data_IF_834594736935
#
_entry.id   IF_834594736935
#
_cell.length_a   1.000
_cell.length_b   1.000
_cell.length_c   1.000
_cell.angle_alpha   90.00
_cell.angle_beta   90.00
_cell.angle_gamma   90.00
#
_symmetry.space_group_name_H-M   'P 1'
#
loop_
_entity.id
_entity.type
_entity.pdbx_description
1 polymer ?
#
# COMPACT_ATOMS: atom_id res chain seq x y z
N UNK A 1 15.63 15.86 -9.36
CA UNK A 1 14.47 14.76 -9.14
C UNK A 1 13.61 14.59 -10.05
N UNK A 2 13.77 13.72 -10.29
CA UNK A 2 12.51 12.73 -11.91
C UNK A 2 11.45 12.36 -10.94
N UNK A 3 10.51 13.24 -10.50
CA UNK A 3 8.68 12.84 -9.85
C UNK A 3 8.20 12.50 -11.45
N UNK A 4 7.59 11.18 -11.39
CA UNK A 4 6.18 10.99 -12.41
C UNK A 4 5.45 12.74 -12.27
N UNK A 5 5.58 13.39 -13.26
CA UNK A 5 4.90 14.99 -12.93
C UNK A 5 3.48 14.36 -13.25
N UNK A 6 3.17 13.51 -14.00
CA UNK A 6 1.83 12.87 -14.15
C UNK A 6 0.75 12.50 -13.03
N UNK A 7 1.79 11.57 -12.12
CA UNK A 7 0.95 10.78 -10.94
C UNK A 7 1.00 11.75 -10.13
N UNK A 8 1.75 13.10 -9.71
CA UNK A 8 1.19 13.96 -8.68
C UNK A 8 0.32 14.63 -9.02
N UNK A 9 0.46 14.87 -10.52
CA UNK A 9 -0.85 15.68 -11.47
C UNK A 9 -2.32 15.36 -11.21
N UNK A 10 -2.06 14.21 -11.33
CA UNK A 10 -3.27 13.12 -11.46
C UNK A 10 -3.69 13.06 -9.53
N UNK A 11 -3.19 12.70 -8.57
CA UNK A 11 -3.46 12.79 -7.38
C UNK A 11 -3.84 14.60 -7.05
N UNK A 12 -3.33 15.35 -7.13
CA UNK A 12 -3.96 16.56 -7.09
C UNK A 12 -4.94 17.04 -7.34
N UNK A 13 -5.52 16.53 -8.71
CA UNK A 13 -6.37 17.17 -9.18
C UNK A 13 -7.79 16.42 -8.52
N UNK A 14 -7.37 14.99 -8.24
CA UNK A 14 -8.73 14.04 -7.64
C UNK A 14 -8.94 14.85 -6.23
N UNK A 15 -8.00 15.08 -5.79
CA UNK A 15 -7.84 15.80 -4.25
C UNK A 15 -8.79 16.93 -4.12
N UNK A 16 -8.00 17.98 -5.36
CA UNK A 16 -9.05 19.27 -5.74
C UNK A 16 -10.28 19.11 -6.14
N UNK A 17 -10.63 18.01 -7.22
CA UNK A 17 -12.13 18.02 -7.31
C UNK A 17 -13.11 17.31 -6.51
N UNK A 18 -12.30 16.41 -5.38
CA UNK A 18 -13.18 15.76 -4.27
C UNK A 18 -13.88 16.80 -3.60
N UNK A 19 -15.35 16.29 -3.32
CA UNK A 19 -16.03 17.21 -2.30
C UNK A 19 -16.00 16.30 -1.26
N UNK A 20 -15.77 15.69 -0.71
CA UNK A 20 -15.48 14.29 0.42
C UNK A 20 -14.30 13.06 0.68
N UNK A 21 -13.21 13.71 1.47
CA UNK A 21 -12.43 12.95 1.72
C UNK A 21 -12.67 11.44 2.50
N UNK A 22 -12.64 10.63 2.42
CA UNK A 22 -12.61 8.97 3.16
C UNK A 22 -11.12 8.82 3.59
N UNK A 23 -10.52 8.52 4.84
CA UNK A 23 -9.81 8.29 4.86
C UNK A 23 -8.93 7.62 6.53
N UNK A 24 -7.75 6.70 6.69
CA UNK A 24 -7.44 6.88 8.13
C UNK A 24 -6.78 8.30 8.24
N UNK A 25 -6.96 8.91 10.05
CA UNK A 25 -7.24 10.05 10.04
C UNK A 25 -5.75 10.46 10.06
N UNK A 26 -4.20 9.28 10.18
CA UNK A 26 -3.36 9.93 10.11
C UNK A 26 -2.67 10.47 8.66
N UNK A 27 -3.44 9.76 7.86
CA UNK A 27 -3.91 9.89 6.47
C UNK A 27 -3.71 11.36 5.75
N UNK A 28 -5.47 12.05 6.43
CA UNK A 28 -6.31 12.73 6.12
C UNK A 28 -4.87 13.95 6.27
N UNK A 29 -3.96 13.55 7.99
CA UNK A 29 -3.55 15.11 8.60
C UNK A 29 -2.24 15.06 7.63
N UNK A 30 -1.38 14.26 6.92
CA UNK A 30 -0.40 14.05 6.01
C UNK A 30 -0.81 14.85 4.77
N UNK A 31 -2.17 15.14 4.53
CA UNK A 31 -2.44 16.39 3.34
C UNK A 31 -4.14 17.35 3.32
N UNK A 32 -3.34 17.58 5.15
CA UNK A 32 -4.40 18.55 5.39
C UNK A 32 -4.64 19.51 4.31
N UNK A 33 -3.26 20.20 4.37
CA UNK A 33 -3.43 21.99 3.65
C UNK A 33 -4.40 21.33 1.92
N UNK A 34 -4.36 20.39 1.32
CA UNK A 34 -4.92 19.92 0.10
C UNK A 34 -6.34 19.69 0.15
N UNK A 35 -6.52 19.01 1.26
CA UNK A 35 -8.23 19.28 1.69
C UNK A 35 -8.91 19.99 2.41
N UNK A 36 -8.40 21.30 3.08
CA UNK A 36 -8.70 22.05 3.55
C UNK A 36 -10.51 22.39 3.15
N UNK A 37 -11.29 22.81 3.70
CA UNK A 37 -12.67 23.28 3.32
C UNK A 37 -13.44 21.54 3.00
N UNK A 38 -13.03 20.92 2.67
CA UNK A 38 -13.59 19.44 2.11
C UNK A 38 -14.21 18.71 3.47
N UNK A 39 -15.60 17.87 3.41
CA UNK A 39 -16.08 16.79 4.25
C UNK A 39 -15.18 15.73 4.13
N UNK A 40 -14.25 15.32 5.58
CA UNK A 40 -13.44 14.11 5.97
C UNK A 40 -14.42 13.19 6.75
N UNK A 41 -14.13 12.35 6.12
CA UNK A 41 -14.91 10.81 6.77
C UNK A 41 -13.73 10.30 7.44
N UNK A 42 -13.03 10.03 8.63
CA UNK A 42 -12.02 9.41 9.13
C UNK A 42 -13.04 8.20 9.94
N UNK A 43 -11.97 7.15 9.89
CA UNK A 43 -12.14 5.67 10.87
C UNK A 43 -11.06 4.95 10.91
N UNK A 44 -10.90 4.30 12.16
CA UNK A 44 -9.73 3.44 12.49
C UNK A 44 -8.83 3.02 11.30
N UNK A 45 -7.89 2.56 11.81
CA UNK A 45 -6.85 1.78 11.00
C UNK A 45 -7.68 0.27 10.60
N UNK A 46 -8.11 -0.85 11.84
CA UNK A 46 -8.34 -1.59 11.39
C UNK A 46 -10.01 -2.10 10.91
N UNK A 47 -10.58 -0.72 10.43
CA UNK A 47 -11.94 -0.58 9.61
C UNK A 47 -11.57 -0.11 8.46
N UNK A 48 -11.02 -0.76 7.85
CA UNK A 48 -11.09 -0.61 6.18
C UNK A 48 -11.53 -0.81 5.34
N UNK A 49 -12.91 -2.25 5.72
CA UNK A 49 -13.93 -1.92 5.17
C UNK A 49 -15.13 -1.47 5.43
N UNK A 50 -15.30 -0.65 6.54
CA UNK A 50 -16.05 0.22 6.58
C UNK A 50 -15.56 1.61 6.00
N UNK A 51 -14.84 2.04 6.02
CA UNK A 51 -13.68 3.82 5.22
C UNK A 51 -14.08 3.04 3.87
N UNK A 52 -14.05 1.13 3.08
CA UNK A 52 -14.32 1.64 1.85
C UNK A 52 -15.49 1.80 1.46
N UNK A 53 -17.09 0.88 2.27
CA UNK A 53 -18.28 1.47 2.27
C UNK A 53 -18.44 2.68 2.27
N UNK A 54 -18.14 3.44 3.33
CA UNK A 54 -18.50 4.96 3.49
C UNK A 54 -18.02 5.33 2.21
N UNK A 55 -16.99 5.61 1.37
CA UNK A 55 -16.83 5.88 0.12
C UNK A 55 -17.47 6.03 -0.70
N UNK A 56 -17.93 4.20 -0.93
CA UNK A 56 -18.93 4.21 -1.82
C UNK A 56 -20.31 4.26 -1.79
N UNK A 57 -20.70 4.47 -0.44
CA UNK A 57 -21.77 5.22 -0.07
C UNK A 57 -22.01 6.44 -0.49
N UNK A 58 -21.34 7.42 -0.05
CA UNK A 58 -21.40 8.70 -0.44
C UNK A 58 -21.46 8.98 -1.87
N UNK A 59 -20.51 8.27 -2.48
CA UNK A 59 -20.20 7.97 -4.20
C UNK A 59 -21.15 7.89 -4.91
N UNK A 60 -22.62 6.92 -4.40
CA UNK A 60 -23.71 6.72 -5.05
C UNK A 60 -24.66 7.98 -5.17
N UNK A 61 -24.65 8.40 -3.72
CA UNK A 61 -25.58 9.84 -3.52
C UNK A 61 -25.11 10.59 -4.43
N UNK A 62 -24.13 10.65 -5.24
CA UNK A 62 -23.63 11.34 -6.09
C UNK A 62 -22.01 12.59 -5.65
N UNK A 63 -21.53 12.69 -4.88
CA UNK A 63 -20.50 12.82 -3.93
C UNK A 63 -19.16 12.77 -5.06
N UNK A 64 -18.49 13.52 -4.87
CA UNK A 64 -17.29 13.14 -5.55
C UNK A 64 -16.50 12.76 -4.41
N UNK A 65 -15.68 11.85 -4.13
CA UNK A 65 -15.60 11.37 -2.78
C UNK A 65 -14.04 10.79 -3.33
N UNK A 66 -13.15 11.01 -2.79
CA UNK A 66 -11.95 10.46 -2.69
C UNK A 66 -11.27 9.96 -1.53
N UNK A 67 -10.94 8.63 -1.77
CA UNK A 67 -10.28 7.30 -0.42
C UNK A 67 -9.25 7.07 -0.87
N UNK A 68 -8.06 8.14 0.04
CA UNK A 68 -7.32 8.26 0.78
C UNK A 68 -6.27 6.62 1.32
N UNK A 69 -5.44 6.69 0.72
CA UNK A 69 -4.11 5.41 1.05
C UNK A 69 -3.06 6.01 1.08
N UNK A 70 -2.18 5.44 2.16
CA UNK A 70 -0.81 5.74 2.26
C UNK A 70 -0.56 4.87 0.80
N UNK A 71 1.22 5.01 0.46
CA UNK A 71 1.56 4.51 -0.96
C UNK A 71 1.24 4.20 -2.05
N UNK A 72 1.06 3.34 -2.98
CA UNK A 72 -0.30 3.27 -3.98
C UNK A 72 -0.93 2.24 -3.37
N UNK A 73 -2.26 2.79 -3.87
CA UNK A 73 -3.36 2.44 -3.38
C UNK A 73 -4.01 0.65 -3.87
N UNK A 74 -3.57 0.55 -4.95
CA UNK A 74 -2.87 -1.00 -5.97
C UNK A 74 -2.17 -1.59 -5.55
N UNK A 75 -1.00 -1.69 -4.88
CA UNK A 75 0.05 -2.66 -3.95
C UNK A 75 -0.16 -2.46 -2.60
N UNK A 76 -1.11 -3.28 -2.07
CA UNK A 76 -1.45 -3.86 -1.13
C UNK A 76 -2.23 -2.71 -0.10
N UNK A 77 -3.11 -2.14 -0.71
CA UNK A 77 -3.42 -0.86 -0.16
C UNK A 77 -5.19 -1.20 -0.37
N UNK A 78 -6.00 -0.19 -0.25
CA UNK A 78 -7.34 -0.26 -0.78
C UNK A 78 -8.26 -0.29 -1.35
N UNK A 79 -7.77 -0.54 -2.75
CA UNK A 79 -8.26 -0.55 -4.32
C UNK A 79 -8.29 -1.62 -4.28
N UNK A 80 -7.66 -2.62 -3.98
CA UNK A 80 -8.61 -4.47 -4.24
C UNK A 80 -9.37 -4.52 -2.87
N UNK A 81 -9.41 -4.14 -2.17
CA UNK A 81 -10.81 -4.24 -0.84
C UNK A 81 -12.15 -3.55 -1.66
N UNK A 82 -11.91 -2.57 -2.17
CA UNK A 82 -12.61 -1.32 -2.92
C UNK A 82 -13.93 -2.17 -3.85
N UNK A 83 -12.73 -2.83 -4.83
CA UNK A 83 -13.17 -3.90 -6.08
C UNK A 83 -13.77 -5.06 -5.45
N UNK A 84 -13.04 -5.91 -4.53
CA UNK A 84 -13.80 -6.58 -3.74
C UNK A 84 -15.28 -6.83 -3.38
N UNK A 85 -15.31 -5.55 -2.43
CA UNK A 85 -16.84 -5.09 -2.13
C UNK A 85 -18.03 -4.75 -3.13
N UNK A 86 -17.20 -4.10 -4.17
CA UNK A 86 -18.43 -4.08 -5.60
C UNK A 86 -18.44 -5.65 -5.65
N UNK A 87 -17.59 -6.20 -5.83
CA UNK A 87 -18.24 -7.49 -7.01
C UNK A 87 -19.29 -8.41 -5.55
N UNK A 88 -18.71 -8.33 -4.31
CA UNK A 88 -18.93 -9.55 -3.41
C UNK A 88 -20.70 -9.07 -2.94
N UNK A 89 -20.79 -7.62 -2.84
CA UNK A 89 -22.09 -6.71 -2.50
C UNK A 89 -22.65 -6.46 -3.21
N UNK A 90 -22.72 -6.37 -4.97
CA UNK A 90 -23.61 -6.44 -6.03
C UNK A 90 -24.55 -5.29 -5.80
N UNK A 91 -24.23 -4.31 -5.39
CA UNK A 91 -25.35 -3.57 -4.47
C UNK A 91 -25.35 -2.42 -5.99
N UNK A 92 -26.78 -2.07 -7.00
CA UNK A 92 -27.11 -1.59 -7.70
C UNK A 92 -26.23 0.35 -8.22
N UNK A 93 -26.90 0.35 -6.84
CA UNK A 93 -26.21 2.08 -6.97
C UNK A 93 -24.99 2.22 -6.87
N UNK A 94 -24.06 1.09 -6.07
CA UNK A 94 -22.27 1.08 -6.62
C UNK A 94 -22.01 0.55 -7.88
N UNK A 95 -22.85 -0.15 -8.19
CA UNK A 95 -21.90 -0.43 -9.93
C UNK A 95 -22.47 0.76 -10.57
N UNK A 96 -22.91 1.47 -10.66
CA UNK A 96 -23.31 3.13 -11.11
C UNK A 96 -22.27 3.90 -11.20
N UNK A 97 -21.45 3.98 -10.16
CA UNK A 97 -20.21 4.58 -9.86
C UNK A 97 -19.20 4.32 -10.85
N UNK A 98 -18.64 5.83 -11.50
CA UNK A 98 -17.13 6.00 -11.79
C UNK A 98 -16.00 5.86 -10.88
N UNK A 99 -15.08 4.68 -11.24
CA UNK A 99 -13.97 4.53 -10.16
C UNK A 99 -13.01 5.09 -10.97
N UNK A 100 -11.60 5.60 -10.32
CA UNK A 100 -10.74 5.25 -11.21
C UNK A 100 -9.76 5.39 -9.69
N UNK A 101 -8.29 4.61 -10.03
CA UNK A 101 -7.45 4.38 -9.16
C UNK A 101 -6.14 5.46 -9.92
N UNK A 102 -5.82 6.76 -8.86
CA UNK A 102 -4.58 7.40 -9.00
C UNK A 102 -3.25 6.35 -8.41
N UNK A 103 -2.38 6.39 -9.26
CA UNK A 103 -1.31 5.87 -8.88
C UNK A 103 -0.50 6.65 -7.62
N UNK A 104 0.41 6.02 -6.84
CA UNK A 104 0.69 6.41 -5.80
C UNK A 104 2.32 5.76 -5.92
N UNK A 105 3.11 6.00 -4.93
CA UNK A 105 4.63 5.65 -4.59
C UNK A 105 4.67 4.70 -3.44
N UNK A 106 4.34 3.33 -3.89
CA UNK A 106 4.70 2.39 -2.89
C UNK A 106 6.03 2.66 -1.99
N UNK A 107 6.01 1.77 -0.66
CA UNK A 107 6.96 2.18 0.55
C UNK A 107 8.41 1.19 -0.32
N UNK A 108 8.04 0.46 -1.63
CA UNK A 108 9.18 -0.30 -2.37
C UNK A 108 10.14 0.94 -3.16
N UNK A 109 9.24 1.43 -3.77
CA UNK A 109 9.92 2.44 -4.70
C UNK A 109 10.75 3.36 -3.93
N UNK A 110 10.12 4.25 -2.81
CA UNK A 110 10.18 4.56 -1.92
C UNK A 110 12.08 4.37 -1.27
N UNK A 111 11.58 2.71 -0.44
CA UNK A 111 13.15 2.32 -0.46
C UNK A 111 14.21 2.73 -1.34
N UNK A 112 13.36 2.27 -2.75
CA UNK A 112 14.94 1.58 -3.68
C UNK A 112 15.36 3.07 -3.57
N UNK A 113 14.22 4.23 -3.73
CA UNK A 113 15.02 5.79 -4.74
C UNK A 113 15.69 6.13 -3.13
N UNK A 114 15.95 5.98 -1.94
CA UNK A 114 16.34 6.03 -0.96
C UNK A 114 18.05 5.46 -1.10
N UNK A 115 18.14 4.07 -1.15
CA UNK A 115 19.07 3.44 -1.32
C UNK A 115 19.82 3.45 -2.77
N UNK A 116 19.29 3.65 -3.65
CA UNK A 116 19.87 3.92 -5.45
C UNK A 116 18.98 3.47 -6.15
N UNK A 117 19.60 2.32 -7.08
CA UNK A 117 18.53 1.73 -7.79
C UNK A 117 17.75 0.29 -7.80
N UNK A 118 17.97 -0.34 -6.16
CA UNK A 118 17.77 -1.72 -5.74
C UNK A 118 16.77 -2.52 -7.08
N UNK A 119 16.15 -2.04 -7.19
CA UNK A 119 14.71 -2.55 -8.61
C UNK A 119 15.42 -2.27 -10.05
N UNK A 120 16.39 -2.28 -10.05
CA UNK A 120 17.19 -2.10 -11.20
C UNK A 120 16.85 -3.25 -12.17
N UNK A 121 16.66 -4.35 -11.15
CA UNK A 121 16.63 -5.94 -11.97
C UNK A 121 15.27 -6.36 -11.54
N UNK A 122 15.01 -7.59 -12.12
CA UNK A 122 13.56 -8.28 -12.04
C UNK A 122 13.66 -8.34 -10.28
N UNK A 123 12.34 -7.39 -10.24
CA UNK A 123 12.10 -7.84 -8.68
C UNK A 123 10.83 -8.03 -8.20
N UNK A 124 10.15 -8.66 -6.85
CA UNK A 124 9.13 -9.55 -6.67
C UNK A 124 8.52 -8.48 -5.10
N UNK A 125 7.37 -8.41 -5.10
CA UNK A 125 6.67 -7.76 -3.52
C UNK A 125 5.89 -9.27 -2.98
N UNK A 126 6.61 -9.64 -1.84
CA UNK A 126 5.98 -10.36 -1.26
C UNK A 126 5.32 -10.12 0.21
N UNK A 127 3.55 -9.97 0.28
CA UNK A 127 3.35 -9.57 1.78
C UNK A 127 3.48 -10.87 2.87
N UNK A 128 4.25 -10.92 3.47
CA UNK A 128 4.51 -11.60 4.88
C UNK A 128 2.92 -11.84 5.94
N UNK A 129 1.95 -11.35 5.40
CA UNK A 129 0.59 -11.01 6.22
C UNK A 129 0.15 -12.40 5.81
N UNK A 130 -0.13 -13.31 7.17
CA UNK A 130 -0.90 -14.23 7.25
C UNK A 130 -2.36 -14.01 7.30
N UNK A 131 -3.26 -13.07 7.32
CA UNK A 131 -4.01 -12.96 7.40
C UNK A 131 -5.01 -12.93 6.51
N UNK A 132 -4.98 -13.02 5.39
CA UNK A 132 -5.50 -13.46 4.34
C UNK A 132 -5.07 -14.93 2.83
N UNK A 133 -3.35 -14.86 3.64
CA UNK A 133 -2.69 -15.85 2.89
C UNK A 133 -2.36 -16.80 3.65
N UNK A 134 -2.40 -18.35 4.14
CA UNK A 134 -1.32 -19.11 4.96
C UNK A 134 -0.19 -18.83 4.14
N UNK A 135 0.45 -19.39 5.94
CA UNK A 135 2.14 -19.41 5.29
C UNK A 135 2.35 -20.17 4.19
N UNK A 136 2.25 -21.19 4.36
CA UNK A 136 2.43 -22.42 3.06
C UNK A 136 2.72 -21.68 1.70
N UNK A 137 1.68 -21.05 1.35
CA UNK A 137 1.84 -19.92 0.02
C UNK A 137 2.63 -18.91 0.05
N UNK A 138 2.81 -18.41 1.08
CA UNK A 138 4.04 -17.29 1.88
C UNK A 138 5.22 -17.99 0.99
N UNK A 139 5.41 -18.82 1.74
CA UNK A 139 6.74 -19.49 1.77
C UNK A 139 7.08 -20.20 0.46
N UNK A 140 5.89 -21.03 -0.11
CA UNK A 140 6.22 -20.78 -2.05
C UNK A 140 6.75 -20.21 -2.79
N UNK A 141 6.09 -18.55 -2.56
CA UNK A 141 6.36 -17.43 -3.18
C UNK A 141 7.79 -17.20 -2.88
N UNK A 142 8.25 -16.93 -1.20
CA UNK A 142 9.66 -16.93 -1.05
C UNK A 142 10.47 -17.97 -1.75
N UNK A 143 10.33 -19.05 -1.88
CA UNK A 143 11.31 -20.23 -2.40
C UNK A 143 11.71 -19.68 -3.76
N UNK A 144 10.49 -19.54 -4.46
CA UNK A 144 10.35 -19.36 -6.36
C UNK A 144 11.37 -18.12 -6.34
N UNK A 145 11.18 -16.80 -5.45
CA UNK A 145 11.74 -15.77 -5.61
C UNK A 145 13.41 -15.84 -5.41
N UNK A 146 13.43 -16.94 -4.35
CA UNK A 146 14.86 -17.05 -4.30
C UNK A 146 15.95 -17.70 -5.06
N UNK A 147 15.18 -19.09 -5.51
CA UNK A 147 15.21 -19.76 -6.58
C UNK A 147 15.68 -19.68 -8.19
N UNK A 148 14.93 -17.86 -8.36
CA UNK A 148 14.75 -17.13 -9.61
C UNK A 148 16.27 -16.13 -9.36
N UNK A 149 16.72 -16.04 -8.52
CA UNK A 149 17.42 -14.55 -7.77
C UNK A 149 16.73 -13.37 -7.83
N UNK A 150 15.29 -12.59 -7.71
CA UNK A 150 14.32 -12.03 -7.87
C UNK A 150 15.18 -10.98 -6.68
N UNK A 151 15.27 -9.73 -7.02
CA UNK A 151 15.42 -8.25 -5.56
C UNK A 151 14.04 -8.95 -5.01
N UNK A 152 13.86 -9.07 -3.46
CA UNK A 152 12.82 -9.35 -3.03
C UNK A 152 12.36 -8.19 -2.05
N UNK A 153 11.42 -7.54 -1.97
CA UNK A 153 10.67 -6.81 -1.62
C UNK A 153 9.62 -7.74 -0.31
N UNK A 154 9.89 -7.41 0.58
CA UNK A 154 9.08 -7.91 1.87
C UNK A 154 8.02 -6.96 2.57
N UNK A 155 6.75 -6.95 2.40
CA UNK A 155 5.60 -5.94 2.87
C UNK A 155 5.10 -6.72 4.14
N UNK A 156 4.34 -5.82 4.85
CA UNK A 156 3.98 -6.44 6.86
C UNK A 156 4.98 -7.64 7.14
N UNK A 157 6.09 -6.90 7.37
CA UNK A 157 7.20 -7.80 8.01
C UNK A 157 7.02 -8.59 9.07
N UNK A 158 6.21 -7.65 10.29
CA UNK A 158 5.94 -7.64 11.08
C UNK A 158 4.98 -6.98 11.78
N UNK A 159 3.97 -7.34 12.86
CA UNK A 159 3.02 -6.50 13.70
C UNK A 159 2.61 -7.02 14.95
N UNK A 160 2.10 -6.76 15.77
CA UNK A 160 1.89 -7.00 17.33
C UNK A 160 1.45 -8.25 17.53
N UNK A 161 1.20 -9.02 16.51
CA UNK A 161 0.65 -10.73 16.58
C UNK A 161 1.24 -11.82 15.76
N UNK A 162 2.43 -10.95 14.92
CA UNK A 162 3.29 -11.67 13.85
C UNK A 162 4.63 -11.34 13.87
N UNK A 163 5.57 -12.45 14.51
CA UNK A 163 7.10 -11.90 14.72
C UNK A 163 7.60 -12.71 14.11
N UNK A 164 7.40 -14.00 13.96
CA UNK A 164 8.28 -15.29 13.65
C UNK A 164 8.15 -15.47 11.66
N UNK A 165 7.16 -14.68 11.40
CA UNK A 165 6.89 -14.79 9.72
C UNK A 165 8.21 -14.03 9.42
N UNK A 166 8.95 -13.11 9.80
CA UNK A 166 10.29 -12.54 9.32
C UNK A 166 11.51 -13.07 9.43
N UNK A 167 11.89 -13.89 10.28
CA UNK A 167 12.41 -14.89 10.44
C UNK A 167 12.88 -15.80 10.19
N UNK A 168 11.93 -16.72 9.51
CA UNK A 168 10.93 -17.77 8.73
C UNK A 168 11.33 -17.43 7.33
N UNK A 169 10.99 -16.07 6.97
CA UNK A 169 11.33 -15.55 5.38
C UNK A 169 13.01 -15.32 5.42
N UNK A 170 13.56 -15.20 6.45
CA UNK A 170 15.12 -14.84 6.23
C UNK A 170 16.30 -16.25 5.89
N UNK A 171 15.42 -17.06 7.27
CA UNK A 171 16.34 -18.38 7.31
C UNK A 171 15.97 -18.81 5.69
N UNK A 172 14.82 -18.93 5.21
CA UNK A 172 14.71 -19.76 3.91
C UNK A 172 15.51 -18.85 2.55
N UNK A 173 15.08 -17.45 3.21
CA UNK A 173 15.81 -16.68 1.42
C UNK A 173 17.80 -17.32 2.02
N UNK A 174 18.37 -17.25 3.00
CA UNK A 174 19.54 -17.62 3.21
C UNK A 174 20.14 -18.99 2.95
N UNK A 175 18.83 -19.87 2.70
CA UNK A 175 19.19 -20.81 2.38
C UNK A 175 19.66 -20.85 0.80
N UNK A 176 19.44 -20.24 -0.21
CA UNK A 176 19.27 -19.54 -1.44
C UNK A 176 20.43 -18.24 -1.33
N UNK A 177 21.02 -17.83 -0.50
CA UNK A 177 21.51 -16.43 -0.64
C UNK A 177 22.53 -16.62 0.09
N UNK A 178 23.71 -15.85 -0.02
CA UNK A 178 24.74 -15.58 0.66
C UNK A 178 24.86 -14.95 1.65
N UNK A 179 25.31 -14.93 3.43
CA UNK A 179 24.65 -14.38 4.01
C UNK A 179 24.91 -13.17 4.03
N UNK A 180 26.16 -12.20 3.31
CA UNK A 180 26.39 -11.20 2.99
C UNK A 180 25.71 -10.32 1.68
N UNK A 181 24.17 -11.01 1.58
CA UNK A 181 23.49 -10.76 0.83
C UNK A 181 23.09 -9.24 1.38
N UNK A 182 22.85 -7.85 0.60
CA UNK A 182 22.52 -6.67 1.40
C UNK A 182 21.04 -6.83 1.71
N UNK A 183 20.60 -6.25 2.86
CA UNK A 183 19.24 -6.23 3.55
C UNK A 183 18.73 -4.74 4.02
N UNK A 184 17.95 -3.68 2.70
CA UNK A 184 17.37 -2.55 3.24
C UNK A 184 16.17 -3.03 3.81
N UNK A 185 16.49 -2.19 5.32
CA UNK A 185 15.47 -1.72 5.76
C UNK A 185 14.69 -0.45 6.31
N UNK A 186 13.33 -0.05 6.03
CA UNK A 186 13.35 0.86 5.87
C UNK A 186 12.34 1.25 6.69
N UNK A 187 11.95 2.41 7.73
CA UNK A 187 10.86 2.44 8.01
C UNK A 187 10.47 4.00 7.72
N UNK A 188 9.05 4.44 8.07
CA UNK A 188 8.39 5.74 7.77
C UNK A 188 8.66 6.43 6.55
N UNK A 189 8.88 6.69 5.87
CA UNK A 189 9.64 6.93 4.52
C UNK A 189 8.99 8.23 4.78
N UNK A 190 9.91 9.76 3.86
CA UNK A 190 8.94 10.18 3.70
C UNK A 190 8.35 10.96 5.39
N UNK A 191 8.38 10.69 6.85
CA UNK A 191 7.64 10.71 7.35
C UNK A 191 8.43 10.89 8.77
N UNK A 192 8.08 11.84 9.81
CA UNK A 192 8.55 11.78 11.28
C UNK A 192 9.01 10.16 11.78
N UNK A 193 10.51 9.91 12.22
CA UNK A 193 10.54 8.69 12.76
C UNK A 193 10.84 8.25 11.59
N UNK A 194 11.38 8.49 10.36
CA UNK A 194 11.53 7.74 9.25
C UNK A 194 13.38 7.22 9.88
N UNK A 195 13.56 5.96 9.55
CA UNK A 195 14.46 5.50 8.99
C UNK A 195 15.12 4.53 8.57
N UNK A 196 15.97 4.49 7.72
CA UNK A 196 16.65 3.66 6.99
C UNK A 196 17.86 2.70 7.52
N UNK A 197 18.27 1.01 7.03
CA UNK A 197 19.75 0.73 7.12
C UNK A 197 19.53 -0.31 6.57
N UNK A 198 20.94 -0.14 6.30
CA UNK A 198 21.11 -1.62 4.89
C UNK A 198 22.01 -2.31 6.05
N UNK A 199 21.98 -3.37 6.51
CA UNK A 199 22.35 -4.47 6.68
C UNK A 199 23.39 -5.95 6.20
#
# INVERSE_FOLDING_TARGET
SFISAASFQETTRVLTEATDIVGYRLYLDLVADLIEGKEQHSAPMTEEAARARTALDLAAEGRRVALISSGDAGIYGLASLVFELLDREDRAEWNRIALSVAPGITALQAAAARAGALIGHDFCAISLSTLLTPWPRIEARLRAAAEADFVVALYNPVSQRRRSELERARDLLLAHRPAATPVLLARNLGREGETEAII
#
